data_IF_851666980720
#
_entry.id   IF_851666980720
#
_cell.length_a   1.000
_cell.length_b   1.000
_cell.length_c   1.000
_cell.angle_alpha   90.00
_cell.angle_beta   90.00
_cell.angle_gamma   90.00
#
_symmetry.space_group_name_H-M   'P 1'
#
loop_
_entity.id
_entity.type
_entity.pdbx_description
1 polymer ?
#
# COMPACT_ATOMS: atom_id res chain seq x y z
N UNK A 1 46.19 -12.27 -8.84
CA UNK A 1 44.72 -12.04 -8.43
C UNK A 1 44.69 -11.77 -7.46
N UNK A 2 44.10 -10.51 -7.36
CA UNK A 2 43.48 -9.87 -6.07
C UNK A 2 42.06 -9.98 -5.11
N UNK A 3 42.57 -10.68 -4.47
CA UNK A 3 41.10 -11.00 -3.57
C UNK A 3 40.53 -9.35 -2.85
N UNK A 4 39.73 -9.34 -3.16
CA UNK A 4 39.14 -8.23 -3.05
C UNK A 4 37.80 -8.17 -1.77
N UNK A 5 38.38 -7.34 -0.96
CA UNK A 5 37.59 -7.92 0.51
C UNK A 5 36.04 -7.60 0.19
N UNK A 6 35.30 -8.63 0.36
CA UNK A 6 34.40 -8.20 0.71
C UNK A 6 33.40 -7.15 1.52
N UNK A 7 33.35 -6.33 1.52
CA UNK A 7 33.36 -4.87 3.08
C UNK A 7 31.76 -5.40 3.09
N UNK A 8 32.50 -5.84 4.89
CA UNK A 8 31.63 -5.81 5.33
C UNK A 8 30.02 -5.02 5.80
N UNK A 9 29.25 -4.70 4.97
CA UNK A 9 27.78 -3.89 5.15
C UNK A 9 27.43 -4.10 6.42
N UNK A 10 27.50 -3.49 7.20
CA UNK A 10 26.80 -2.77 8.86
C UNK A 10 25.97 -2.53 8.29
N UNK A 11 24.25 -2.88 7.95
CA UNK A 11 23.29 -2.18 8.42
C UNK A 11 23.10 -1.74 9.43
N UNK A 12 22.99 -0.43 9.74
CA UNK A 12 22.27 -0.04 11.41
C UNK A 12 21.44 -0.04 11.00
N UNK A 13 20.46 -0.08 12.38
CA UNK A 13 18.47 0.00 12.75
C UNK A 13 18.32 0.68 11.98
N UNK A 14 18.42 2.19 12.05
CA UNK A 14 18.28 3.22 11.57
C UNK A 14 17.72 3.14 9.66
N UNK A 15 19.45 2.25 9.30
CA UNK A 15 19.26 2.51 7.69
C UNK A 15 17.91 1.34 7.78
N UNK A 16 17.84 0.29 8.13
CA UNK A 16 16.80 -0.40 8.48
C UNK A 16 15.36 -0.37 8.15
N UNK A 17 15.49 0.74 9.40
CA UNK A 17 13.76 1.66 9.61
C UNK A 17 13.50 2.45 8.59
N UNK A 18 14.62 3.32 8.02
CA UNK A 18 14.36 4.04 6.99
C UNK A 18 14.08 3.37 5.46
N UNK A 19 14.70 2.27 5.37
CA UNK A 19 14.15 1.54 4.29
C UNK A 19 13.06 0.93 4.12
N UNK A 20 12.77 0.32 5.50
CA UNK A 20 11.32 -0.31 5.73
C UNK A 20 10.19 0.76 5.20
N UNK A 21 10.71 2.01 5.86
CA UNK A 21 9.47 3.31 5.59
C UNK A 21 9.37 3.53 4.36
N UNK A 22 10.57 3.47 2.93
CA UNK A 22 11.07 3.36 2.33
C UNK A 22 9.93 2.45 1.48
N UNK A 23 9.90 1.40 1.61
CA UNK A 23 9.05 0.26 1.18
C UNK A 23 7.68 0.04 1.59
N UNK A 24 7.34 1.10 2.76
CA UNK A 24 6.00 1.20 3.29
C UNK A 24 5.39 2.56 2.77
N UNK A 25 6.13 3.01 1.54
CA UNK A 25 5.57 4.41 0.98
C UNK A 25 3.81 4.17 0.27
N UNK A 26 3.03 4.94 1.05
CA UNK A 26 1.78 4.85 0.83
C UNK A 26 1.59 4.42 -1.17
N UNK A 27 2.54 5.10 -1.99
CA UNK A 27 1.99 4.48 -3.30
C UNK A 27 2.24 3.57 -3.61
N UNK A 28 2.98 2.40 -2.65
CA UNK A 28 3.08 0.97 -3.13
C UNK A 28 1.65 0.57 -2.31
N UNK A 29 1.29 0.63 -1.53
CA UNK A 29 0.33 0.10 -0.78
C UNK A 29 -1.06 0.64 -1.69
N UNK A 30 -1.44 2.01 -2.02
CA UNK A 30 -2.65 1.85 -2.66
C UNK A 30 -2.97 1.23 -3.68
N UNK A 31 -1.97 0.43 -4.87
CA UNK A 31 -2.71 -0.93 -5.83
C UNK A 31 -2.96 -1.72 -5.01
N UNK A 32 -2.58 -1.98 -3.54
CA UNK A 32 -2.87 -3.06 -3.14
C UNK A 32 -4.50 -3.18 -1.85
N UNK A 33 -5.17 -1.76 -1.80
CA UNK A 33 -5.95 -1.37 -1.08
C UNK A 33 -7.06 -1.12 -2.57
N UNK A 34 -6.94 -0.76 -3.66
CA UNK A 34 -7.65 -0.55 -5.07
C UNK A 34 -8.10 -1.98 -4.89
N UNK A 35 -6.89 -3.00 -5.03
CA UNK A 35 -7.30 -4.52 -5.56
C UNK A 35 -8.56 -5.22 -4.11
N UNK A 36 -7.72 -4.73 -3.17
CA UNK A 36 -8.87 -4.73 -1.90
C UNK A 36 -10.14 -4.93 -2.22
N UNK A 37 -10.60 -3.72 -2.63
CA UNK A 37 -12.33 -3.08 -3.02
C UNK A 37 -12.15 -3.93 -4.11
N UNK A 38 -12.08 -3.95 -5.29
CA UNK A 38 -12.19 -4.79 -6.09
C UNK A 38 -13.24 -6.16 -6.42
N UNK A 39 -12.28 -6.72 -4.99
CA UNK A 39 -12.37 -8.19 -4.90
C UNK A 39 -13.39 -8.16 -4.15
N UNK A 40 -13.98 -7.08 -3.47
CA UNK A 40 -14.91 -6.88 -2.31
C UNK A 40 -14.21 -6.99 -1.02
N UNK A 41 -12.82 -7.54 -0.44
CA UNK A 41 -12.77 -7.59 0.49
C UNK A 41 -12.70 -6.86 1.64
N UNK A 42 -13.36 -6.88 3.28
CA UNK A 42 -13.17 -6.51 3.81
C UNK A 42 -11.52 -5.82 4.61
N UNK A 43 -11.92 -4.32 5.09
CA UNK A 43 -10.67 -3.74 5.48
C UNK A 43 -10.50 -4.04 7.30
N UNK A 44 -9.13 -4.13 7.13
CA UNK A 44 -8.66 -4.47 8.90
C UNK A 44 -8.67 -3.09 9.59
N UNK A 45 -8.91 -3.25 10.68
CA UNK A 45 -8.48 -1.38 11.64
C UNK A 45 -6.80 -1.40 11.38
N UNK A 46 -5.64 -1.64 10.94
CA UNK A 46 -4.81 -1.52 10.37
C UNK A 46 -4.74 -0.62 9.40
N UNK A 47 -5.34 -1.20 8.20
CA UNK A 47 -5.54 -1.04 6.88
C UNK A 47 -6.20 0.57 6.82
N UNK A 48 -7.30 0.36 8.06
CA UNK A 48 -7.94 2.06 7.90
C UNK A 48 -6.91 2.76 8.59
N UNK A 49 -6.29 2.51 9.08
CA UNK A 49 -5.56 3.42 9.82
C UNK A 49 -4.09 4.06 8.81
N UNK A 50 -3.59 3.20 7.55
CA UNK A 50 -2.85 3.44 7.02
C UNK A 50 -3.82 4.26 5.72
N UNK A 51 -4.84 3.56 5.43
CA UNK A 51 -5.63 4.76 4.60
C UNK A 51 -5.70 6.28 5.09
N UNK A 52 -6.18 6.43 6.54
CA UNK A 52 -6.00 7.49 7.10
C UNK A 52 -4.84 8.34 7.21
N UNK A 53 -3.44 7.67 7.07
CA UNK A 53 -2.61 8.63 6.92
C UNK A 53 -2.24 9.34 5.65
N UNK A 54 -2.96 8.42 4.30
CA UNK A 54 -2.84 8.44 2.53
C UNK A 54 -3.11 10.31 2.30
N UNK A 55 -2.83 10.68 1.24
CA UNK A 55 -2.91 12.33 0.81
C UNK A 55 -4.09 12.30 0.43
N UNK A 56 -4.60 13.00 0.50
CA UNK A 56 -6.28 13.76 -0.21
C UNK A 56 -6.29 12.79 -1.81
N UNK A 57 -5.37 12.99 -2.60
CA UNK A 57 -5.25 12.43 -4.04
C UNK A 57 -5.74 11.24 -3.72
N UNK A 58 -4.95 9.96 -3.42
CA UNK A 58 -4.80 8.94 -2.92
C UNK A 58 -6.08 8.35 -1.95
N UNK A 59 -6.63 8.69 -0.98
CA UNK A 59 -7.90 8.73 -1.13
C UNK A 59 -8.89 9.32 -1.32
N UNK A 60 -8.89 9.87 -2.40
CA UNK A 60 -10.05 10.36 -3.51
C UNK A 60 -10.17 9.15 -4.48
N UNK A 61 -9.27 8.50 -5.03
CA UNK A 61 -8.94 7.21 -6.02
C UNK A 61 -9.39 5.81 -4.95
N UNK A 62 -9.28 5.82 -3.66
CA UNK A 62 -10.01 4.90 -3.15
C UNK A 62 -11.49 5.16 -2.91
N UNK A 63 -12.22 6.28 -2.77
CA UNK A 63 -13.30 6.37 -2.84
C UNK A 63 -14.27 6.44 -4.13
N UNK A 64 -13.56 6.69 -5.22
CA UNK A 64 -13.59 6.53 -6.55
C UNK A 64 -14.19 4.88 -6.89
N UNK A 65 -13.10 4.18 -6.57
CA UNK A 65 -13.09 2.84 -6.71
C UNK A 65 -14.14 2.10 -6.02
N UNK A 66 -14.29 2.31 -4.93
CA UNK A 66 -14.99 1.94 -3.86
C UNK A 66 -17.07 2.15 -4.58
N UNK A 67 -17.06 3.26 -5.13
CA UNK A 67 -18.19 3.62 -5.46
C UNK A 67 -18.60 2.92 -6.96
N UNK A 68 -16.98 2.57 -7.69
CA UNK A 68 -17.28 2.22 -9.18
C UNK A 68 -17.90 0.70 -8.98
N UNK A 69 -17.32 0.03 -7.55
CA UNK A 69 -17.61 -1.24 -7.16
C UNK A 69 -19.41 -1.71 -6.93
N UNK A 70 -19.88 -1.03 -5.62
CA UNK A 70 -20.81 -0.54 -5.72
C UNK A 70 -21.96 -0.12 -6.71
N UNK A 71 -21.79 0.62 -7.53
CA UNK A 71 -22.42 0.43 -8.67
C UNK A 71 -22.90 -0.76 -9.86
N UNK A 72 -21.65 -1.34 -9.48
CA UNK A 72 -21.73 -2.52 -10.36
C UNK A 72 -22.38 -3.67 -9.81
N UNK A 73 -22.45 -3.95 -8.42
CA UNK A 73 -23.24 -4.74 -7.95
C UNK A 73 -24.64 -3.99 -7.78
N UNK A 74 -24.97 -2.96 -7.53
CA UNK A 74 -26.51 -2.62 -7.83
C UNK A 74 -27.26 -2.65 -8.84
N UNK A 75 -26.06 -2.65 -10.47
CA UNK A 75 -26.64 -2.77 -11.77
C UNK A 75 -26.87 -3.65 -11.51
N UNK A 76 -26.43 -5.14 -11.80
CA UNK A 76 -26.30 -6.42 -11.96
C UNK A 76 -27.17 -7.21 -11.03
N UNK A 77 -27.92 -6.66 -9.86
CA UNK A 77 -28.87 -6.97 -9.19
C UNK A 77 -30.30 -7.19 -9.76
N UNK A 78 -30.64 -6.47 -11.06
CA UNK A 78 -31.78 -6.24 -11.86
C UNK A 78 -31.67 -6.94 -13.06
#
# INVERSE_FOLDING_TARGET
MDNKRIGHISFSTENMEEFIKTCTTQKELLPLYLDHIRNGYEFTEEMLVKIADFDSTSKMKIIIEYNKCIKNILVKTI
#
